data_IF_514843993680
#
_entry.id   IF_514843993680
#
_cell.length_a   1.000
_cell.length_b   1.000
_cell.length_c   1.000
_cell.angle_alpha   90.00
_cell.angle_beta   90.00
_cell.angle_gamma   90.00
#
_symmetry.space_group_name_H-M   'P 1'
#
loop_
_entity.id
_entity.type
_entity.pdbx_description
1 polymer ?
#
# COMPACT_ATOMS: atom_id res chain seq x y z
N UNK A 1 -31.30 13.48 -28.43
CA UNK A 1 -30.97 12.28 -27.53
C UNK A 1 -29.69 11.59 -28.52
N UNK A 2 -29.44 11.26 -29.61
CA UNK A 2 -28.36 10.83 -30.22
C UNK A 2 -27.21 11.22 -29.90
N UNK A 3 -27.34 12.59 -29.52
CA UNK A 3 -25.81 13.43 -29.20
C UNK A 3 -25.30 13.21 -27.96
N UNK A 4 -26.30 13.20 -26.74
CA UNK A 4 -26.19 13.22 -25.25
C UNK A 4 -25.59 11.83 -25.02
N UNK A 5 -26.23 10.32 -26.20
CA UNK A 5 -25.86 9.19 -26.10
C UNK A 5 -23.95 8.80 -26.29
N UNK A 6 -24.05 9.54 -27.43
CA UNK A 6 -22.59 9.95 -27.74
C UNK A 6 -21.72 10.21 -27.10
N UNK A 7 -22.25 11.10 -26.18
CA UNK A 7 -21.56 11.98 -25.35
C UNK A 7 -20.97 11.49 -23.66
N UNK A 8 -22.12 10.36 -23.55
CA UNK A 8 -22.23 9.54 -21.99
C UNK A 8 -21.53 8.56 -22.85
N UNK A 9 -21.15 8.21 -24.09
CA UNK A 9 -20.58 6.66 -24.50
C UNK A 9 -19.41 7.09 -24.56
N UNK A 10 -18.65 8.11 -24.40
CA UNK A 10 -17.43 8.36 -25.09
C UNK A 10 -16.49 9.06 -24.06
N UNK A 11 -17.14 9.67 -22.73
CA UNK A 11 -16.88 9.28 -21.08
C UNK A 11 -16.88 8.59 -20.37
N UNK A 12 -18.09 7.38 -20.96
CA UNK A 12 -17.65 6.08 -20.37
C UNK A 12 -16.16 5.05 -20.56
N UNK A 13 -15.85 5.65 -22.29
CA UNK A 13 -14.98 5.27 -22.35
C UNK A 13 -13.63 5.65 -22.17
N UNK A 14 -13.71 6.71 -21.91
CA UNK A 14 -12.50 7.74 -21.10
C UNK A 14 -12.38 7.14 -19.95
N UNK A 15 -13.39 6.68 -19.00
CA UNK A 15 -13.43 6.90 -17.88
C UNK A 15 -13.01 4.92 -17.31
N UNK A 16 -13.30 4.30 -18.48
CA UNK A 16 -13.01 3.14 -18.70
C UNK A 16 -11.18 3.17 -19.00
N UNK A 17 -10.76 3.74 -19.25
CA UNK A 17 -9.49 4.00 -20.05
C UNK A 17 -8.69 4.67 -19.27
N UNK A 18 -8.82 5.81 -18.35
CA UNK A 18 -8.26 5.88 -16.93
C UNK A 18 -8.65 4.37 -16.14
N UNK A 19 -9.45 4.21 -15.58
CA UNK A 19 -9.32 3.07 -14.32
C UNK A 19 -8.28 2.12 -15.00
N UNK A 20 -8.15 1.60 -15.95
CA UNK A 20 -7.24 0.77 -16.57
C UNK A 20 -5.89 1.23 -16.05
N UNK A 21 -5.75 2.53 -16.76
CA UNK A 21 -4.09 3.22 -16.66
C UNK A 21 -3.62 3.38 -15.15
N UNK A 22 -5.15 3.31 -14.25
CA UNK A 22 -4.69 3.28 -12.57
C UNK A 22 -4.48 2.39 -11.84
N UNK A 23 -5.12 0.84 -12.62
CA UNK A 23 -4.56 -0.46 -11.93
C UNK A 23 -3.69 -1.41 -12.63
N UNK A 24 -2.93 -2.14 -11.50
CA UNK A 24 -1.73 -2.84 -11.86
C UNK A 24 -2.96 -4.38 -12.54
N UNK A 25 -1.92 -4.62 -14.39
CA UNK A 25 -2.88 -5.63 -14.95
C UNK A 25 -2.71 -6.71 -13.92
N UNK A 26 -2.07 -7.30 -13.00
CA UNK A 26 -1.87 -8.74 -12.11
C UNK A 26 -2.77 -8.64 -11.12
N UNK A 27 -2.73 -7.95 -10.40
CA UNK A 27 -3.28 -7.74 -9.23
C UNK A 27 -4.62 -7.52 -8.94
N UNK A 28 -4.95 -6.17 -10.14
CA UNK A 28 -6.18 -5.59 -9.86
C UNK A 28 -6.04 -4.64 -8.77
N UNK A 29 -5.24 -4.25 -8.05
CA UNK A 29 -4.54 -2.64 -7.25
C UNK A 29 -4.44 -1.78 -7.94
N UNK A 30 -4.50 -0.70 -7.15
CA UNK A 30 -4.20 0.63 -7.49
C UNK A 30 -2.41 0.42 -8.16
N UNK A 31 -2.04 0.80 -9.37
CA UNK A 31 -0.19 0.38 -9.47
C UNK A 31 0.46 1.83 -8.79
N UNK A 32 1.53 2.21 -9.10
CA UNK A 32 2.64 2.86 -8.85
C UNK A 32 2.11 3.98 -9.37
N UNK A 33 1.65 4.60 -10.21
CA UNK A 33 1.02 6.10 -11.38
C UNK A 33 0.15 6.50 -10.33
N UNK A 34 -1.40 5.38 -10.15
CA UNK A 34 -2.24 5.94 -9.38
C UNK A 34 -1.96 5.93 -7.56
N UNK A 35 -0.84 5.29 -6.87
CA UNK A 35 -0.50 5.88 -6.09
C UNK A 35 0.61 6.87 -5.81
N UNK A 36 1.45 7.71 -6.48
CA UNK A 36 1.91 8.41 -6.71
C UNK A 36 0.95 9.84 -6.51
N UNK A 37 0.14 9.33 -6.99
CA UNK A 37 -1.20 10.61 -7.47
C UNK A 37 -1.73 10.87 -6.03
N UNK A 38 -2.24 9.65 -6.03
CA UNK A 38 -3.00 9.53 -4.63
C UNK A 38 -2.41 9.63 -3.33
N UNK A 39 -1.16 9.62 -3.04
CA UNK A 39 -0.08 10.02 -1.78
C UNK A 39 -0.12 11.67 -1.97
N UNK A 40 0.30 12.45 -2.83
CA UNK A 40 0.49 13.33 -2.84
C UNK A 40 -0.65 14.09 -2.57
N UNK A 41 -1.97 14.07 -2.95
CA UNK A 41 -3.40 14.03 -2.18
C UNK A 41 -3.63 14.01 -0.93
N UNK A 42 -3.63 12.39 -0.40
CA UNK A 42 -3.46 12.33 0.87
C UNK A 42 -2.19 12.72 2.11
N UNK A 43 -1.30 13.34 1.66
CA UNK A 43 -0.85 13.86 2.22
C UNK A 43 -0.85 15.83 2.27
N UNK A 44 -1.58 16.17 1.40
CA UNK A 44 -2.18 17.48 1.38
C UNK A 44 -3.56 17.38 1.91
N UNK A 45 -4.54 16.31 2.54
CA UNK A 45 -5.79 16.00 3.08
C UNK A 45 -5.49 15.90 4.35
N UNK A 46 -4.48 15.08 4.90
CA UNK A 46 -4.24 14.62 6.48
C UNK A 46 -3.42 15.95 6.81
N UNK A 47 -2.74 16.94 6.25
CA UNK A 47 -2.08 18.69 6.68
C UNK A 47 -3.74 19.29 6.66
N UNK A 48 -4.31 18.98 5.85
CA UNK A 48 -5.76 20.49 6.12
C UNK A 48 -6.52 19.47 7.08
N UNK A 49 -6.80 18.62 7.66
CA UNK A 49 -7.45 17.90 8.22
C UNK A 49 -6.80 18.40 9.72
N UNK A 50 -5.38 18.05 10.06
CA UNK A 50 -4.32 17.91 11.25
C UNK A 50 -4.72 16.41 11.56
N UNK A 51 -4.66 15.71 10.54
CA UNK A 51 -4.73 14.41 11.24
C UNK A 51 -3.45 13.30 10.94
N UNK A 52 -3.13 12.28 11.37
CA UNK A 52 -2.27 11.73 11.29
C UNK A 52 -2.39 10.84 9.70
N UNK A 53 -1.09 10.95 9.00
CA UNK A 53 -1.14 9.93 7.65
C UNK A 53 -0.27 8.48 7.93
N UNK A 54 -0.67 7.48 7.60
CA UNK A 54 0.23 6.41 7.80
C UNK A 54 -0.09 5.55 6.52
N UNK A 55 1.72 5.17 6.15
CA UNK A 55 2.21 4.49 4.88
C UNK A 55 3.13 3.35 5.24
N UNK A 56 2.58 2.41 4.61
CA UNK A 56 2.88 1.41 5.29
C UNK A 56 3.91 0.65 3.26
N UNK A 57 4.96 0.51 3.43
CA UNK A 57 5.32 -0.36 2.18
C UNK A 57 5.96 -1.60 2.20
N UNK A 58 5.73 -2.74 2.00
CA UNK A 58 5.65 -4.15 2.11
C UNK A 58 6.31 -5.14 0.89
N UNK A 59 6.77 -6.15 1.65
CA UNK A 59 7.38 -7.18 0.46
C UNK A 59 7.39 -8.69 0.38
N UNK A 60 7.29 -9.51 -0.36
CA UNK A 60 7.02 -10.35 0.20
C UNK A 60 8.54 -11.48 0.51
N UNK A 61 8.61 -11.42 1.60
CA UNK A 61 10.26 -12.65 1.90
C UNK A 61 10.58 -13.40 0.56
N UNK A 62 11.85 -13.29 0.74
CA UNK A 62 12.05 -15.16 -0.44
C UNK A 62 11.53 -15.09 -1.73
N UNK A 63 10.94 -13.77 -2.50
CA UNK A 63 10.01 -14.26 -3.65
C UNK A 63 10.58 -14.60 -4.98
N UNK A 64 12.04 -14.06 -5.15
CA UNK A 64 13.01 -14.70 -5.95
C UNK A 64 12.82 -16.00 -5.64
N UNK A 65 13.20 -16.97 -4.95
CA UNK A 65 13.87 -18.19 -4.46
C UNK A 65 12.46 -19.03 -4.54
N UNK A 66 11.14 -18.44 -4.56
CA UNK A 66 9.76 -19.08 -5.03
C UNK A 66 9.32 -18.84 -6.22
N UNK A 67 9.88 -17.77 -7.08
CA UNK A 67 9.77 -17.97 -8.42
C UNK A 67 10.72 -18.89 -8.87
N UNK A 68 11.97 -19.37 -8.60
CA UNK A 68 13.55 -20.03 -8.78
C UNK A 68 12.85 -21.40 -8.74
N UNK A 69 12.31 -21.80 -7.76
CA UNK A 69 11.66 -22.91 -7.31
C UNK A 69 10.02 -23.60 -8.31
N UNK A 70 9.38 -22.49 -8.11
CA UNK A 70 7.82 -23.09 -8.10
C UNK A 70 7.34 -21.90 -9.81
N UNK A 71 8.22 -21.49 -10.12
CA UNK A 71 8.06 -20.33 -11.45
C UNK A 71 7.09 -19.55 -11.45
N UNK A 72 6.86 -18.85 -12.27
CA UNK A 72 6.49 -17.27 -12.33
C UNK A 72 4.79 -17.15 -11.98
N UNK A 73 4.11 -18.35 -13.00
CA UNK A 73 3.19 -18.41 -12.89
C UNK A 73 2.55 -18.90 -11.50
N UNK A 74 3.14 -19.99 -10.60
CA UNK A 74 2.89 -19.54 -9.18
C UNK A 74 3.50 -18.17 -8.05
N UNK A 75 4.20 -17.70 -8.86
CA UNK A 75 4.86 -16.23 -8.03
C UNK A 75 3.67 -15.32 -8.21
N UNK A 76 2.86 -15.30 -9.69
CA UNK A 76 2.08 -14.39 -10.04
C UNK A 76 0.65 -14.85 -9.32
N UNK A 77 0.38 -15.95 -8.89
CA UNK A 77 -0.82 -16.41 -8.11
C UNK A 77 -0.60 -16.28 -6.52
N UNK A 78 0.73 -16.49 -5.77
CA UNK A 78 1.00 -15.90 -4.95
C UNK A 78 0.30 -14.28 -4.71
N UNK A 79 0.64 -13.46 -5.59
CA UNK A 79 0.94 -11.73 -5.56
C UNK A 79 -0.90 -11.61 -5.98
N UNK A 80 -1.60 -12.09 -6.51
CA UNK A 80 -3.04 -11.85 -6.44
C UNK A 80 -3.82 -12.06 -5.51
N UNK A 81 -3.00 -13.59 -4.71
CA UNK A 81 -3.99 -13.95 -3.50
C UNK A 81 -3.41 -12.81 -1.95
N UNK A 82 -2.43 -12.52 -1.71
CA UNK A 82 -1.80 -11.47 -1.04
C UNK A 82 -2.69 -10.58 -1.49
N UNK A 83 -2.62 -9.34 -3.12
CA UNK A 83 -3.38 -8.40 -3.15
C UNK A 83 -4.88 -8.46 -2.57
N UNK A 84 -5.99 -9.76 -2.93
CA UNK A 84 -7.34 -10.09 -2.58
C UNK A 84 -7.28 -10.01 -0.99
N UNK A 85 -6.48 -10.72 -0.23
CA UNK A 85 -6.68 -11.06 1.06
C UNK A 85 -6.14 -9.63 1.91
N UNK A 86 -5.37 -8.92 1.04
CA UNK A 86 -4.89 -7.17 1.78
C UNK A 86 -6.38 -6.39 1.69
N UNK A 87 -6.61 -6.66 0.13
CA UNK A 87 -7.92 -5.72 -0.21
C UNK A 87 -9.15 -6.43 0.71
N UNK A 88 -9.54 -7.40 1.18
CA UNK A 88 -11.02 -8.09 2.09
C UNK A 88 -10.33 -7.15 3.00
N UNK A 89 -9.02 -6.97 3.55
CA UNK A 89 -9.08 -6.69 5.14
C UNK A 89 -8.76 -5.28 5.41
N UNK A 90 -9.20 -3.93 4.07
CA UNK A 90 -8.68 -3.39 4.69
C UNK A 90 -9.77 -2.47 4.34
N UNK A 91 -10.38 -0.95 4.81
CA UNK A 91 -11.49 -0.47 4.31
C UNK A 91 -11.51 0.51 3.56
N UNK A 92 -12.82 0.78 2.74
CA UNK A 92 -13.12 1.42 1.77
C UNK A 92 -12.55 2.68 1.42
N UNK A 93 -11.31 3.58 2.47
CA UNK A 93 -10.51 4.97 2.39
C UNK A 93 -9.38 3.99 2.42
N UNK A 94 -8.75 3.37 2.65
CA UNK A 94 -7.71 2.62 2.72
C UNK A 94 -7.33 2.31 1.27
N UNK A 95 -5.76 2.42 0.46
CA UNK A 95 -5.08 2.30 -0.61
C UNK A 95 -4.27 1.95 -0.38
N UNK A 96 -4.86 0.76 -1.42
CA UNK A 96 -3.83 -0.79 -2.16
C UNK A 96 -3.30 -0.10 -2.91
N UNK A 97 -1.49 -0.41 -3.37
CA UNK A 97 -1.30 -0.31 -4.51
C UNK A 97 0.07 -1.15 -4.72
N UNK A 98 0.19 -1.69 -5.86
CA UNK A 98 1.54 -2.40 -5.98
C UNK A 98 2.62 -1.57 -6.82
N UNK A 99 3.72 -1.36 -5.84
CA UNK A 99 4.22 -0.11 -6.04
C UNK A 99 5.27 -0.97 -7.59
N UNK A 100 6.03 -2.06 -7.40
CA UNK A 100 6.71 -2.87 -8.18
C UNK A 100 6.95 -4.43 -8.10
N UNK A 101 7.00 -5.31 -8.56
CA UNK A 101 7.50 -6.57 -8.86
C UNK A 101 6.60 -7.31 -7.46
N UNK A 102 7.16 -7.56 -6.27
CA UNK A 102 6.39 -8.23 -5.07
C UNK A 102 6.56 -7.28 -4.35
N UNK A 103 6.88 -5.80 -4.22
CA UNK A 103 6.38 -4.46 -3.55
C UNK A 103 5.27 -4.21 -3.43
N UNK A 104 4.78 -3.85 -2.76
CA UNK A 104 3.36 -3.02 -2.48
C UNK A 104 3.31 -1.87 -1.09
N UNK A 105 2.51 -1.38 -1.63
CA UNK A 105 1.88 0.03 -0.26
C UNK A 105 -0.06 0.03 0.10
N UNK A 106 0.40 0.58 1.31
CA UNK A 106 -0.59 0.87 2.03
C UNK A 106 -0.51 1.80 2.05
N UNK A 107 -1.82 2.90 2.34
CA UNK A 107 -1.95 4.40 2.71
C UNK A 107 -3.26 3.81 3.58
N UNK A 108 -3.29 4.65 4.74
CA UNK A 108 -4.42 4.49 6.18
C UNK A 108 -4.46 6.08 6.40
N UNK A 109 -5.60 6.91 5.46
CA UNK A 109 -5.68 8.31 5.40
C UNK A 109 -6.64 8.72 6.82
N UNK A 110 -6.59 10.00 7.54
CA UNK A 110 -7.37 10.30 8.84
C UNK A 110 -7.55 10.07 9.85
N UNK A 111 -6.34 9.02 10.01
CA UNK A 111 -6.08 8.27 11.75
C UNK A 111 -6.45 9.03 12.29
N UNK A 112 -7.78 8.84 13.84
CA UNK A 112 -7.72 10.00 14.73
C UNK A 112 -6.65 9.77 16.17
N UNK A 113 -6.67 8.16 16.39
CA UNK A 113 -5.96 8.03 17.53
C UNK A 113 -4.08 7.17 17.21
N UNK A 114 -3.25 7.45 18.01
CA UNK A 114 -2.02 7.01 17.45
C UNK A 114 -1.98 5.82 18.41
N UNK A 115 -3.14 4.90 18.67
CA UNK A 115 -2.96 3.88 18.83
C UNK A 115 -2.48 2.85 17.83
N UNK A 116 -1.12 2.64 17.32
CA UNK A 116 -0.13 1.43 16.94
C UNK A 116 -0.83 -0.08 17.21
N UNK A 117 -1.46 -0.12 18.58
CA UNK A 117 -1.97 -1.28 18.89
C UNK A 117 -3.32 -1.43 18.37
N UNK A 118 -4.07 -0.55 17.71
CA UNK A 118 -5.33 -0.89 16.61
C UNK A 118 -4.89 -0.89 15.11
N UNK A 119 -3.59 -0.15 14.82
CA UNK A 119 -2.72 -0.65 13.44
C UNK A 119 -2.73 -2.45 13.58
N UNK A 120 -4.03 -3.05 13.20
CA UNK A 120 -3.89 -4.41 13.25
C UNK A 120 -2.78 -5.17 11.59
N UNK A 121 -1.41 -4.40 12.27
CA UNK A 121 -0.27 -5.18 11.20
C UNK A 121 -0.63 -6.81 11.93
N UNK A 122 -0.74 -7.08 12.87
CA UNK A 122 -1.01 -8.47 13.35
C UNK A 122 -2.73 -8.98 12.62
N UNK A 123 -3.42 -7.76 12.01
CA UNK A 123 -4.73 -8.85 11.14
C UNK A 123 -4.06 -8.76 9.83
N UNK A 124 -3.14 -8.16 9.25
CA UNK A 124 -2.53 -8.28 7.87
C UNK A 124 -1.36 -9.51 8.12
N UNK A 125 -0.84 -9.65 8.67
CA UNK A 125 0.00 -11.01 9.40
C UNK A 125 -0.87 -12.12 9.32
N UNK A 126 -1.94 -11.71 9.78
CA UNK A 126 -2.99 -12.80 10.31
C UNK A 126 -3.60 -13.24 9.15
N UNK A 127 -4.07 -12.22 8.53
CA UNK A 127 -4.40 -12.47 6.81
C UNK A 127 -3.35 -13.02 5.72
N UNK A 128 -2.30 -12.85 5.95
CA UNK A 128 -1.70 -13.48 5.41
C UNK A 128 -1.21 -14.62 5.51
N UNK A 129 -0.93 -15.09 6.92
CA UNK A 129 -0.21 -16.33 7.20
C UNK A 129 -1.95 -17.61 7.41
N UNK A 130 -2.84 -16.54 6.63
CA UNK A 130 -4.02 -17.56 6.41
C UNK A 130 -3.97 -18.25 5.24
N UNK A 131 -2.87 -17.60 3.66
CA UNK A 131 -2.54 -17.95 2.44
C UNK A 131 -1.85 -19.11 2.81
N UNK A 132 -0.75 -19.12 4.05
CA UNK A 132 0.03 -20.32 4.15
C UNK A 132 -0.58 -21.43 4.32
N UNK A 133 -1.77 -21.59 5.07
CA UNK A 133 -2.80 -22.81 5.49
C UNK A 133 -4.07 -22.81 4.39
N UNK A 134 -3.50 -22.66 3.07
CA UNK A 134 -4.21 -23.00 1.94
C UNK A 134 -3.78 -24.31 1.54
N UNK A 135 -4.56 -25.09 1.29
CA UNK A 135 -4.21 -26.58 0.85
C UNK A 135 -3.17 -26.98 -0.76
N UNK A 136 -3.84 -25.52 -1.04
CA UNK A 136 -2.71 -25.73 -2.54
C UNK A 136 -1.36 -25.07 -2.45
N UNK A 137 -1.12 -24.47 -0.74
CA UNK A 137 0.17 -24.40 -0.60
C UNK A 137 1.21 -25.37 -0.26
N UNK A 138 2.04 -26.03 -0.92
CA UNK A 138 3.06 -26.64 -0.61
C UNK A 138 3.73 -26.84 0.79
N UNK A 139 3.40 -26.41 2.11
CA UNK A 139 4.05 -26.22 3.42
C UNK A 139 4.77 -25.44 3.54
N UNK A 140 5.16 -24.09 2.73
CA UNK A 140 5.80 -22.92 2.54
C UNK A 140 5.43 -21.98 3.25
N UNK A 141 5.81 -21.63 4.02
CA UNK A 141 5.40 -20.12 5.15
C UNK A 141 5.62 -18.78 3.95
N UNK A 142 5.12 -18.24 3.73
CA UNK A 142 4.91 -17.00 3.37
C UNK A 142 4.95 -15.66 3.88
N UNK A 143 5.99 -15.01 4.08
CA UNK A 143 5.93 -13.74 5.04
C UNK A 143 6.56 -12.82 4.29
N UNK A 144 5.95 -11.59 5.01
CA UNK A 144 6.07 -10.47 4.46
C UNK A 144 7.46 -9.18 5.33
N UNK A 145 7.37 -8.76 5.05
CA UNK A 145 8.53 -7.55 6.01
C UNK A 145 7.92 -6.15 5.31
N UNK A 146 7.84 -4.96 6.46
CA UNK A 146 6.73 -3.79 6.24
C UNK A 146 8.39 -2.65 6.85
N UNK A 147 7.91 -1.64 6.11
CA UNK A 147 8.58 -0.49 6.58
C UNK A 147 7.12 0.53 6.68
N UNK A 148 7.04 0.95 8.13
CA UNK A 148 5.60 2.49 8.18
C UNK A 148 6.69 3.69 8.52
N UNK A 149 5.79 4.43 7.82
CA UNK A 149 6.09 5.56 8.37
C UNK A 149 4.86 6.13 8.99
N UNK A 150 4.97 6.93 10.18
CA UNK A 150 3.50 7.52 10.70
C UNK A 150 3.83 8.99 10.68
N UNK A 151 2.81 10.05 10.21
CA UNK A 151 3.20 11.10 10.75
C UNK A 151 2.07 11.92 10.72
N UNK A 152 2.02 12.58 11.54
CA UNK A 152 1.47 13.20 12.81
C UNK A 152 1.25 14.77 12.10
N UNK A 153 0.15 15.84 12.10
CA UNK A 153 -0.28 16.70 10.59
C UNK A 153 -0.89 17.67 12.35
N UNK A 154 -1.01 17.22 13.48
CA UNK A 154 -1.98 17.56 14.45
C UNK A 154 -1.29 19.18 14.84
N UNK A 155 -0.36 19.42 14.84
CA UNK A 155 0.45 20.94 15.68
C UNK A 155 1.31 21.75 14.33
N UNK A 156 1.10 21.33 13.48
CA UNK A 156 1.77 22.32 12.01
C UNK A 156 0.97 23.45 11.81
N UNK A 157 1.85 24.34 11.96
CA UNK A 157 1.44 25.51 11.06
C UNK A 157 0.97 25.48 9.96
N UNK A 158 -0.38 25.78 9.70
CA UNK A 158 -0.92 26.20 8.12
C UNK A 158 -0.18 27.08 7.53
N UNK A 159 0.43 27.97 8.11
CA UNK A 159 1.20 29.59 7.58
C UNK A 159 2.81 28.66 7.38
N UNK A 160 3.09 27.73 8.01
CA UNK A 160 4.43 27.77 7.69
C UNK A 160 4.75 25.96 7.65
N UNK A 161 4.15 25.37 6.55
CA UNK A 161 4.13 23.57 6.40
C UNK A 161 5.51 22.96 6.12
N UNK A 162 5.91 22.50 6.70
CA UNK A 162 7.06 21.46 6.84
C UNK A 162 7.25 21.27 5.39
N UNK A 163 8.39 21.38 5.11
CA UNK A 163 8.53 21.00 3.09
C UNK A 163 9.08 20.08 3.10
N UNK A 164 9.85 19.21 4.74
CA UNK A 164 10.56 18.17 4.53
C UNK A 164 10.08 16.93 4.40
N UNK A 165 8.61 16.88 4.86
CA UNK A 165 7.95 16.12 4.83
C UNK A 165 6.58 15.75 3.27
N UNK A 166 7.18 15.25 2.53
CA UNK A 166 6.01 15.17 1.35
C UNK A 166 6.33 13.79 0.79
N UNK A 167 5.46 13.20 -0.38
CA UNK A 167 5.03 12.05 -0.42
C UNK A 167 6.24 11.27 -1.24
N UNK A 168 7.54 12.07 -1.60
CA UNK A 168 8.60 11.64 -2.58
C UNK A 168 9.30 11.14 -0.91
N UNK A 169 9.49 11.87 0.46
CA UNK A 169 10.52 11.77 1.65
C UNK A 169 9.94 10.82 2.48
N UNK A 170 8.31 10.39 2.02
CA UNK A 170 7.93 9.88 3.15
C UNK A 170 7.81 8.10 2.24
N UNK A 171 8.18 8.30 1.20
CA UNK A 171 8.14 6.68 0.30
C UNK A 171 9.65 6.39 0.57
N UNK A 172 10.12 7.22 -0.07
CA UNK A 172 12.09 6.92 0.85
C UNK A 172 12.52 6.34 2.07
N UNK A 173 11.97 7.15 3.04
CA UNK A 173 11.70 6.46 4.13
C UNK A 173 10.71 5.38 4.66
N UNK A 174 10.10 5.32 4.28
CA UNK A 174 9.02 3.68 3.83
C UNK A 174 9.68 2.21 3.39
N UNK A 175 10.45 2.90 2.08
CA UNK A 175 11.12 1.87 1.58
C UNK A 175 12.94 1.82 2.19
N UNK A 176 13.50 2.43 2.81
CA UNK A 176 14.37 2.77 4.04
C UNK A 176 14.19 1.64 5.71
N UNK A 177 13.06 1.62 5.88
CA UNK A 177 12.34 0.90 6.92
C UNK A 177 12.11 -0.15 6.49
N UNK A 178 11.72 -0.51 5.42
CA UNK A 178 11.19 -2.39 4.88
C UNK A 178 12.79 -2.74 4.74
N UNK A 179 13.34 -2.19 3.90
CA UNK A 179 15.15 -2.49 3.78
C UNK A 179 15.69 -2.88 5.06
N UNK A 180 15.75 -2.07 6.58
CA UNK A 180 15.96 -2.29 7.38
C UNK A 180 15.04 -3.78 7.92
N UNK A 181 13.74 -4.00 7.85
CA UNK A 181 13.16 -5.08 8.14
C UNK A 181 13.85 -6.70 7.50
N UNK A 182 13.87 -6.32 6.41
CA UNK A 182 14.89 -7.08 5.27
C UNK A 182 16.47 -7.80 6.42
N UNK A 183 16.80 -6.67 6.34
CA UNK A 183 18.17 -7.11 6.94
C UNK A 183 18.26 -7.49 8.32
N UNK A 184 17.27 -7.28 9.33
CA UNK A 184 17.31 -7.73 10.83
C UNK A 184 17.15 -8.94 10.80
N UNK A 185 16.33 -9.76 9.60
CA UNK A 185 15.80 -11.11 10.03
C UNK A 185 14.37 -11.27 8.85
N UNK A 186 14.05 -10.61 8.12
CA UNK A 186 12.71 -10.44 7.69
C UNK A 186 11.08 -11.09 8.52
N UNK A 187 10.27 -10.72 7.81
CA UNK A 187 8.79 -11.43 8.81
C UNK A 187 8.76 -10.69 9.76
N UNK A 188 8.88 -8.92 9.84
CA UNK A 188 8.68 -8.03 10.92
C UNK A 188 8.51 -7.10 10.46
N UNK A 189 8.16 -5.62 11.20
CA UNK A 189 8.13 -4.55 11.02
C UNK A 189 8.87 -3.62 11.52
N UNK A 190 9.73 -2.67 10.89
CA UNK A 190 10.36 -1.47 11.54
C UNK A 190 9.69 -0.04 11.15
N UNK A 191 9.42 0.77 12.22
CA UNK A 191 8.29 1.77 11.84
C UNK A 191 9.66 3.37 12.55
N UNK A 192 9.04 4.27 11.71
CA UNK A 192 9.18 5.39 12.35
C UNK A 192 8.34 6.26 12.53
N UNK A 193 7.92 7.08 13.49
CA UNK A 193 7.09 8.48 13.82
C UNK A 193 7.87 9.79 13.37
N UNK A 194 7.07 10.41 12.97
CA UNK A 194 7.47 11.97 12.50
C UNK A 194 6.20 13.18 12.82
N UNK A 195 6.47 14.14 13.31
CA UNK A 195 5.92 15.28 13.77
C UNK A 195 6.24 16.35 13.01
N UNK A 196 4.69 16.46 12.11
CA UNK A 196 5.08 18.11 11.07
C UNK A 196 5.14 19.02 12.23
N UNK A 197 6.43 19.84 12.18
CA UNK A 197 6.49 21.13 12.99
C UNK A 197 6.03 22.43 12.06
#
# INVERSE_FOLDING_TARGET
MQLRQQYDNERQKVEILTTLAMKDALTGVDNRRALDEKLIQQVAEARRARSKLIIIMFDVDHFKEVNDKYGHIHGDNILKKLASVVSETKRPEDILARYGGEEFVLIFPEQASTDLSHFSMERYQKAISQINRSPNNDGQELTVSFGTVIVDFSNEDPKNQDQSINAESLMEQADSLLYSSKKEGRNRLTLAYRTAK
#
